data_IF_545354074715
#
_entry.id   IF_545354074715
#
_cell.length_a   1.000
_cell.length_b   1.000
_cell.length_c   1.000
_cell.angle_alpha   90.00
_cell.angle_beta   90.00
_cell.angle_gamma   90.00
#
_symmetry.space_group_name_H-M   'P 1'
#
loop_
_entity.id
_entity.type
_entity.pdbx_description
1 polymer ?
#
# COMPACT_ATOMS: atom_id res chain seq x y z
N UNK A 1 19.88 7.20 6.99
CA UNK A 1 20.81 5.93 6.32
C UNK A 1 20.06 6.26 5.15
N UNK A 2 20.11 7.17 3.89
CA UNK A 2 19.17 7.40 2.50
C UNK A 2 19.61 5.80 1.79
N UNK A 3 18.19 5.61 1.07
CA UNK A 3 18.49 4.39 0.95
C UNK A 3 19.36 4.39 -0.61
N UNK A 4 20.75 4.17 -1.13
CA UNK A 4 21.18 4.29 -2.31
C UNK A 4 20.92 3.64 -3.52
N UNK A 5 20.19 3.19 -3.30
CA UNK A 5 19.65 2.13 -4.23
C UNK A 5 18.58 2.81 -5.14
N UNK A 6 18.35 2.09 -6.80
CA UNK A 6 17.72 2.86 -7.95
C UNK A 6 16.16 2.30 -7.16
N UNK A 7 15.42 3.82 -7.88
CA UNK A 7 14.13 3.83 -7.16
C UNK A 7 13.22 3.05 -7.95
N UNK A 8 13.24 2.09 -9.12
CA UNK A 8 13.05 1.17 -9.79
C UNK A 8 12.73 -0.16 -8.58
N UNK A 9 13.83 -0.23 -7.75
CA UNK A 9 13.57 -1.56 -6.89
C UNK A 9 12.92 -1.19 -5.42
N UNK A 10 13.30 -0.21 -4.97
CA UNK A 10 12.04 0.30 -4.14
C UNK A 10 10.41 -0.33 -4.34
N UNK A 11 9.89 0.30 -4.94
CA UNK A 11 8.37 0.02 -5.66
C UNK A 11 8.25 -1.69 -5.39
N UNK A 12 9.02 -2.32 -6.47
CA UNK A 12 9.30 -3.91 -6.55
C UNK A 12 9.47 -4.39 -5.43
N UNK A 13 10.22 -3.63 -4.28
CA UNK A 13 10.34 -4.47 -2.85
C UNK A 13 8.95 -4.26 -1.78
N UNK A 14 8.56 -2.68 -2.21
CA UNK A 14 6.93 -2.78 -1.70
C UNK A 14 6.01 -3.23 -1.90
N UNK A 15 5.91 -3.73 -3.27
CA UNK A 15 5.01 -4.47 -3.87
C UNK A 15 5.01 -6.06 -3.09
N UNK A 16 6.42 -6.63 -3.66
CA UNK A 16 6.65 -7.74 -2.74
C UNK A 16 6.06 -7.95 -1.11
N UNK A 17 6.29 -6.87 -0.55
CA UNK A 17 5.37 -6.73 0.64
C UNK A 17 4.17 -7.15 0.60
N UNK A 18 3.56 -6.25 -0.29
CA UNK A 18 1.91 -7.17 0.08
C UNK A 18 1.74 -8.40 -0.67
N UNK A 19 2.31 -8.76 -1.91
CA UNK A 19 1.92 -10.01 -2.21
C UNK A 19 2.22 -10.96 -1.21
N UNK A 20 3.06 -11.07 -0.47
CA UNK A 20 3.86 -11.94 0.64
C UNK A 20 3.00 -11.72 1.82
N UNK A 21 3.05 -11.00 2.14
CA UNK A 21 2.49 -9.92 3.88
C UNK A 21 0.92 -10.47 3.99
N UNK A 22 0.40 -10.07 2.79
CA UNK A 22 -1.17 -9.59 2.75
C UNK A 22 -1.51 -10.54 1.88
N UNK A 23 -1.12 -10.48 0.39
CA UNK A 23 -2.16 -10.97 -0.92
C UNK A 23 -2.08 -12.68 -0.11
N UNK A 24 -1.20 -12.84 0.11
CA UNK A 24 -0.67 -15.00 0.04
C UNK A 24 -1.45 -14.97 1.23
N UNK A 25 -0.94 -14.82 2.41
CA UNK A 25 -1.06 -15.32 3.72
C UNK A 25 -2.87 -15.11 4.23
N UNK A 26 -3.16 -13.70 3.90
CA UNK A 26 -4.60 -13.40 4.18
C UNK A 26 -5.38 -13.68 3.22
N UNK A 27 -5.72 -13.66 2.67
CA UNK A 27 -6.62 -14.11 0.76
C UNK A 27 -6.62 -15.31 0.44
N UNK A 28 -5.24 -15.32 -0.22
CA UNK A 28 -5.18 -16.50 -1.25
C UNK A 28 -5.52 -17.93 -0.44
N UNK A 29 -4.26 -17.84 0.29
CA UNK A 29 -3.88 -19.20 0.83
C UNK A 29 -5.28 -19.94 1.84
N UNK A 30 -5.56 -18.68 2.84
CA UNK A 30 -6.97 -19.25 3.56
C UNK A 30 -8.28 -19.95 2.11
N UNK A 31 -8.84 -18.51 1.65
CA UNK A 31 -9.34 -19.40 0.18
C UNK A 31 -9.60 -20.51 -0.01
N UNK A 32 -8.06 -21.04 -0.40
CA UNK A 32 -7.28 -22.17 -0.99
C UNK A 32 -7.84 -23.51 -0.29
N UNK A 33 -7.38 -23.31 0.79
CA UNK A 33 -7.23 -24.37 2.46
C UNK A 33 -8.95 -24.15 2.20
N UNK A 34 -9.49 -23.44 2.31
CA UNK A 34 -11.04 -23.34 2.53
C UNK A 34 -12.01 -24.96 1.43
N UNK A 35 -11.22 -24.19 0.02
CA UNK A 35 -11.68 -24.96 -0.89
C UNK A 35 -11.37 -26.28 -0.92
N UNK A 36 -10.29 -26.43 -0.55
CA UNK A 36 -9.84 -27.88 -0.81
C UNK A 36 -10.26 -28.45 0.40
N UNK A 37 -10.17 -28.13 1.39
CA UNK A 37 -11.48 -28.84 2.69
C UNK A 37 -12.76 -29.19 2.26
N UNK A 38 -13.10 -28.34 1.33
CA UNK A 38 -14.79 -28.26 1.06
C UNK A 38 -14.83 -28.70 -0.14
N UNK A 39 -13.45 -30.00 -1.11
CA UNK A 39 -13.31 -31.17 -1.75
C UNK A 39 -13.49 -30.45 -2.81
N UNK A 40 -12.67 -29.29 -3.55
CA UNK A 40 -12.71 -28.52 -4.63
C UNK A 40 -11.73 -29.31 -5.36
N UNK A 41 -11.92 -29.08 -6.70
CA UNK A 41 -11.19 -29.68 -7.63
C UNK A 41 -9.71 -29.00 -7.91
N UNK A 42 -8.51 -29.47 -8.62
CA UNK A 42 -7.55 -28.17 -8.71
C UNK A 42 -7.68 -27.37 -9.28
N UNK A 43 -8.34 -27.54 -10.62
CA UNK A 43 -8.91 -26.27 -11.72
C UNK A 43 -9.16 -25.04 -10.55
N UNK A 44 -10.83 -25.33 -10.19
CA UNK A 44 -11.36 -24.47 -9.04
C UNK A 44 -10.62 -23.71 -7.97
N UNK A 45 -9.61 -24.83 -7.47
CA UNK A 45 -8.04 -23.83 -6.57
C UNK A 45 -7.25 -23.16 -7.38
N UNK A 46 -7.14 -23.08 -8.95
CA UNK A 46 -6.16 -22.36 -9.58
C UNK A 46 -6.75 -20.80 -9.44
N UNK A 47 -8.15 -21.21 -10.14
CA UNK A 47 -9.47 -20.11 -10.30
C UNK A 47 -9.35 -19.43 -9.17
N UNK A 48 -9.64 -19.96 -7.96
CA UNK A 48 -9.94 -19.07 -6.73
C UNK A 48 -7.88 -18.31 -6.23
N UNK A 49 -7.22 -19.34 -6.52
CA UNK A 49 -5.38 -18.82 -6.36
C UNK A 49 -5.79 -17.71 -7.34
N UNK A 50 -6.24 -17.25 -8.40
CA UNK A 50 -5.76 -16.35 -9.73
C UNK A 50 -7.07 -15.25 -9.07
N UNK A 51 -7.84 -15.75 -8.79
CA UNK A 51 -8.58 -14.22 -8.00
C UNK A 51 -8.38 -13.74 -6.90
N UNK A 52 -7.74 -14.81 -5.69
CA UNK A 52 -7.49 -14.42 -4.25
C UNK A 52 -5.92 -13.58 -4.43
N UNK A 53 -5.33 -13.49 -4.98
CA UNK A 53 -3.94 -12.78 -4.96
C UNK A 53 -4.52 -11.47 -5.73
N UNK A 54 -5.00 -10.84 -6.63
CA UNK A 54 -5.02 -9.58 -6.93
C UNK A 54 -6.02 -9.25 -5.74
N UNK A 55 -6.87 -10.11 -5.54
CA UNK A 55 -7.86 -9.41 -4.32
C UNK A 55 -7.07 -8.92 -3.08
N UNK A 56 -6.06 -9.54 -2.67
CA UNK A 56 -5.42 -9.25 -1.40
C UNK A 56 -4.69 -8.29 -1.91
N UNK A 57 -3.74 -7.97 -2.88
CA UNK A 57 -3.09 -6.87 -3.68
C UNK A 57 -4.12 -5.71 -3.22
N UNK A 58 -5.55 -5.83 -4.08
CA UNK A 58 -6.32 -4.41 -3.97
C UNK A 58 -6.65 -4.27 -2.08
N UNK A 59 -7.03 -5.26 -1.33
CA UNK A 59 -6.92 -5.27 -0.09
C UNK A 59 -5.76 -4.50 0.80
N UNK A 60 -4.54 -4.51 0.29
CA UNK A 60 -3.86 -3.73 1.22
C UNK A 60 -2.77 -2.08 0.74
N UNK A 61 -3.69 -2.25 -0.59
CA UNK A 61 -3.13 -0.57 -1.51
C UNK A 61 -4.65 -0.03 -0.89
N UNK A 62 -5.63 -0.61 -0.54
CA UNK A 62 -6.50 0.07 0.10
C UNK A 62 -6.17 0.59 1.62
N UNK A 63 -5.67 -0.45 2.44
CA UNK A 63 -5.29 -0.24 3.54
C UNK A 63 -4.43 0.67 4.18
N UNK A 64 -3.17 0.60 2.95
CA UNK A 64 -1.62 1.35 2.96
C UNK A 64 -2.68 3.00 2.35
N UNK A 65 -3.59 2.99 2.10
CA UNK A 65 -4.40 4.30 1.29
C UNK A 65 -5.36 4.58 2.55
N UNK A 66 -6.05 4.13 3.54
CA UNK A 66 -6.67 4.49 4.72
C UNK A 66 -5.55 4.97 5.58
N UNK A 67 -4.34 4.15 5.82
CA UNK A 67 -3.21 4.73 7.31
C UNK A 67 -2.43 6.11 6.97
N UNK A 68 -2.73 6.65 5.33
CA UNK A 68 -2.44 7.80 5.12
C UNK A 68 -3.44 8.90 5.38
N UNK A 69 -4.53 8.37 4.42
CA UNK A 69 -5.46 9.47 4.28
C UNK A 69 -6.96 9.49 4.72
N UNK A 70 -7.03 7.98 5.51
CA UNK A 70 -8.34 7.60 6.48
C UNK A 70 -8.71 8.50 7.13
N UNK A 71 -10.16 9.23 6.95
CA UNK A 71 -11.22 9.66 8.35
C UNK A 71 -11.09 9.11 9.28
N UNK A 72 -10.29 9.67 10.46
CA UNK A 72 -10.12 9.18 11.97
C UNK A 72 -11.47 8.42 12.14
N UNK A 73 -13.14 9.57 11.79
CA UNK A 73 -13.90 8.79 12.02
C UNK A 73 -14.68 7.20 11.97
N UNK A 74 -13.83 7.33 10.26
CA UNK A 74 -13.97 5.73 9.83
C UNK A 74 -13.13 4.82 10.01
N UNK A 75 -11.85 5.15 10.59
CA UNK A 75 -10.38 4.01 10.72
C UNK A 75 -10.39 3.62 12.36
N UNK A 76 -11.58 4.98 13.46
CA UNK A 76 -11.30 4.84 14.28
C UNK A 76 -9.12 5.22 14.92
N UNK A 77 -8.74 5.04 14.10
CA UNK A 77 -6.96 5.48 14.15
C UNK A 77 -6.88 7.03 13.29
N UNK A 78 -5.99 7.70 14.28
CA UNK A 78 -5.55 8.94 13.50
C UNK A 78 -5.13 8.87 12.40
N UNK A 79 -5.12 9.55 11.33
CA UNK A 79 -4.93 9.63 9.91
C UNK A 79 -2.91 10.16 9.93
N UNK A 80 -2.68 8.92 9.21
CA UNK A 80 -1.24 9.71 8.47
C UNK A 80 -0.26 8.82 9.69
N UNK A 81 -0.62 7.97 9.98
CA UNK A 81 0.23 7.09 11.56
C UNK A 81 1.27 6.32 10.60
N UNK A 82 0.87 5.46 9.34
CA UNK A 82 1.85 5.38 8.26
C UNK A 82 3.10 6.17 8.12
N UNK A 83 3.10 7.55 7.87
CA UNK A 83 3.75 8.03 7.34
C UNK A 83 4.81 8.42 8.69
N UNK A 84 4.26 8.45 9.72
CA UNK A 84 4.27 9.43 10.88
C UNK A 84 5.22 7.91 11.37
N UNK A 85 5.13 6.97 10.99
CA UNK A 85 6.13 5.72 11.67
C UNK A 85 7.34 5.13 10.16
N UNK A 86 7.03 6.20 9.57
CA UNK A 86 8.22 6.05 8.19
C UNK A 86 7.86 4.74 7.36
N UNK A 87 6.81 4.29 7.26
CA UNK A 87 6.56 3.12 6.41
C UNK A 87 6.48 3.35 4.86
N UNK A 88 7.76 2.91 4.68
CA UNK A 88 7.85 2.78 3.06
C UNK A 88 6.67 1.98 1.62
N UNK A 89 5.92 2.11 2.09
CA UNK A 89 4.48 1.51 1.16
C UNK A 89 4.48 1.74 -0.06
N UNK A 90 3.67 0.92 -0.61
CA UNK A 90 3.72 1.00 -2.39
C UNK A 90 3.48 2.42 -2.63
N UNK A 91 2.36 2.76 -2.06
CA UNK A 91 1.66 4.31 -1.97
C UNK A 91 3.01 5.22 -1.77
N UNK A 92 3.79 5.26 -1.01
CA UNK A 92 5.08 6.40 -0.77
C UNK A 92 6.08 6.00 -1.74
N UNK A 93 6.29 4.70 -1.98
CA UNK A 93 7.11 4.43 -3.25
C UNK A 93 6.51 5.26 -4.69
N UNK A 94 5.63 5.00 -4.75
CA UNK A 94 4.68 5.52 -6.29
C UNK A 94 4.68 7.29 -6.41
N UNK A 95 4.67 8.14 -4.56
CA UNK A 95 4.37 8.96 -4.58
C UNK A 95 5.80 9.62 -5.10
N UNK A 96 7.11 9.12 -4.23
CA UNK A 96 7.83 9.43 -5.10
C UNK A 96 9.08 9.80 -6.19
N UNK A 97 7.65 8.55 -6.84
CA UNK A 97 7.92 9.15 -8.83
C UNK A 97 7.15 9.84 -9.48
N UNK A 98 6.21 10.38 -9.03
CA UNK A 98 5.35 11.55 -9.59
C UNK A 98 5.12 13.10 -8.76
N UNK A 99 5.79 12.82 -8.06
CA UNK A 99 5.98 14.79 -6.84
C UNK A 99 7.21 14.93 -7.72
N UNK A 100 6.76 16.02 -7.71
CA UNK A 100 7.66 16.62 -8.29
C UNK A 100 8.80 17.29 -7.17
N UNK A 101 9.81 18.23 -6.92
CA UNK A 101 10.81 18.53 -6.06
C UNK A 101 10.20 19.26 -4.58
N UNK A 102 9.27 20.34 -5.17
CA UNK A 102 8.40 20.58 -3.49
C UNK A 102 7.30 19.40 -3.04
N UNK A 103 7.01 18.46 -3.73
CA UNK A 103 6.06 17.46 -3.11
C UNK A 103 7.01 16.35 -2.63
N UNK A 104 8.14 16.31 -3.25
CA UNK A 104 9.50 15.52 -2.20
C UNK A 104 9.79 15.73 -1.07
N UNK A 105 10.13 17.22 -1.14
CA UNK A 105 10.64 17.87 0.16
C UNK A 105 9.59 17.42 1.13
N UNK A 106 8.31 18.01 0.88
CA UNK A 106 7.09 17.51 1.31
C UNK A 106 6.86 15.95 1.88
N UNK A 107 6.97 15.09 1.39
CA UNK A 107 7.06 13.86 1.80
C UNK A 107 8.17 13.27 2.58
N UNK A 108 8.95 13.45 2.44
CA UNK A 108 10.82 13.64 3.13
C UNK A 108 10.58 13.87 4.61
N UNK A 109 9.52 15.29 4.53
CA UNK A 109 9.97 16.01 5.70
C UNK A 109 8.53 15.87 7.03
N UNK A 110 7.75 14.82 6.31
CA UNK A 110 6.56 14.31 7.22
C UNK A 110 6.83 12.19 7.31
N UNK A 111 8.10 11.43 6.32
CA UNK A 111 8.28 10.19 6.17
C UNK A 111 9.23 10.09 7.95
N UNK A 112 8.49 9.33 8.87
CA UNK A 112 9.27 8.98 10.16
C UNK A 112 9.59 10.39 11.27
N UNK A 113 8.38 11.35 10.66
CA UNK A 113 8.70 12.19 11.84
C UNK A 113 7.04 11.94 12.64
N UNK A 114 7.42 11.60 14.07
CA UNK A 114 6.27 11.35 15.12
C UNK A 114 5.93 12.38 15.73
N UNK A 115 6.16 13.27 15.13
CA UNK A 115 6.03 14.81 15.86
C UNK A 115 5.25 15.80 14.83
N UNK A 116 4.96 14.96 13.00
CA UNK A 116 4.06 15.73 12.07
C UNK A 116 2.76 15.89 12.62
N UNK A 117 2.23 16.50 12.50
CA UNK A 117 0.66 17.28 12.85
C UNK A 117 -0.02 16.88 11.49
N UNK A 118 -1.65 16.41 11.82
CA UNK A 118 -2.69 15.93 10.74
C UNK A 118 -2.22 17.38 9.82
N UNK A 119 -2.46 18.34 10.18
CA UNK A 119 -2.32 19.52 8.92
C UNK A 119 -0.90 19.17 7.92
N UNK A 120 0.38 18.75 8.69
CA UNK A 120 1.45 18.98 7.71
C UNK A 120 0.92 17.51 7.15
N UNK A 121 0.72 16.64 7.04
CA UNK A 121 0.26 15.45 6.35
C UNK A 121 -0.58 15.68 5.41
N UNK A 122 -1.47 16.36 5.80
CA UNK A 122 -2.82 16.99 4.66
C UNK A 122 -2.46 17.61 3.73
N UNK A 123 -1.90 18.47 3.78
CA UNK A 123 -1.19 19.85 3.25
C UNK A 123 -0.46 19.94 2.13
N UNK A 124 0.20 18.48 2.35
CA UNK A 124 1.93 18.11 1.57
C UNK A 124 1.82 17.02 0.75
N UNK A 125 0.85 16.40 1.08
CA UNK A 125 0.39 14.76 0.24
C UNK A 125 -0.85 15.19 -0.65
N UNK A 126 -0.84 15.66 -1.86
CA UNK A 126 -1.73 16.29 -2.43
C UNK A 126 -1.36 15.00 -3.80
N UNK A 127 -1.63 13.65 -3.84
CA UNK A 127 -1.81 13.06 -4.58
C UNK A 127 -2.63 13.40 -5.45
N UNK A 128 -2.51 14.40 -6.34
CA UNK A 128 -3.49 14.36 -7.31
C UNK A 128 -3.95 13.50 -7.97
N UNK A 129 -5.35 13.21 -7.78
CA UNK A 129 -6.21 12.60 -8.20
C UNK A 129 -6.09 11.76 -9.36
N UNK A 130 -4.79 12.21 -10.58
CA UNK A 130 -4.53 11.92 -11.60
C UNK A 130 -3.74 10.94 -11.24
N UNK A 131 -3.28 10.23 -10.55
CA UNK A 131 -2.51 8.79 -10.07
C UNK A 131 -2.99 7.69 -10.28
N UNK A 132 -4.60 7.92 -10.15
CA UNK A 132 -5.47 6.64 -10.29
C UNK A 132 -5.27 6.35 -12.02
N UNK A 133 -5.44 7.24 -12.59
CA UNK A 133 -5.51 7.33 -14.30
C UNK A 133 -4.36 6.53 -14.54
N UNK A 134 -3.37 6.28 -13.80
CA UNK A 134 -2.08 5.50 -14.27
C UNK A 134 -1.83 4.41 -14.24
N UNK A 135 -2.79 3.56 -13.19
CA UNK A 135 -2.62 2.25 -12.76
C UNK A 135 -3.42 1.61 -14.28
N UNK A 136 -4.20 2.58 -14.88
CA UNK A 136 -4.71 1.23 -16.14
C UNK A 136 -3.83 1.63 -17.53
N UNK A 137 -2.55 0.67 -17.49
CA UNK A 137 -2.01 0.47 -18.60
C UNK A 137 -1.60 -0.98 -18.39
#
# INVERSE_FOLDING_TARGET
MVDARPESEHVDRAYRFIIYKSAKYSIEAPLAIGAALGGASDEQLDVLRAFGLPLGVAFQLRDDLLGVFGDPAVTGEPSGDDLREGKRTTLVALATRVLDARGRESLDAVLGDQAATDAAIAVRVHLDTSVWGQVHM
#
